data_IF_181177665982
#
_entry.id   IF_181177665982
#
_cell.length_a   1.000
_cell.length_b   1.000
_cell.length_c   1.000
_cell.angle_alpha   90.00
_cell.angle_beta   90.00
_cell.angle_gamma   90.00
#
_symmetry.space_group_name_H-M   'P 1'
#
loop_
_entity.id
_entity.type
_entity.pdbx_description
1 polymer ?
#
# COMPACT_ATOMS: atom_id res chain seq x y z
N UNK A 1 -14.57 -4.82 -29.76
CA UNK A 1 -13.14 -5.52 -30.05
C UNK A 1 -12.83 -5.39 -29.31
N UNK A 2 -13.01 -7.06 -28.26
CA UNK A 2 -12.26 -7.46 -27.13
C UNK A 2 -10.56 -7.85 -27.58
N UNK A 3 -9.90 -7.21 -27.30
CA UNK A 3 -8.40 -7.39 -27.26
C UNK A 3 -7.93 -8.37 -26.51
N UNK A 4 -7.60 -9.95 -27.37
CA UNK A 4 -7.11 -11.26 -26.38
C UNK A 4 -5.59 -10.54 -25.43
N UNK A 5 -5.87 -10.61 -24.59
CA UNK A 5 -5.00 -10.26 -23.95
C UNK A 5 -4.39 -11.84 -23.34
N UNK A 6 -2.90 -11.40 -24.07
CA UNK A 6 -2.42 -12.62 -24.34
C UNK A 6 -1.76 -12.31 -22.96
N UNK A 7 -2.26 -13.85 -22.18
CA UNK A 7 -1.79 -14.05 -20.57
C UNK A 7 -0.49 -14.11 -21.02
N UNK A 8 0.32 -13.89 -19.70
CA UNK A 8 1.94 -14.44 -19.76
C UNK A 8 2.48 -14.60 -18.58
N UNK A 9 3.30 -15.16 -18.17
CA UNK A 9 3.30 -15.41 -16.90
C UNK A 9 4.83 -13.95 -16.34
N UNK A 10 5.00 -13.62 -17.16
CA UNK A 10 5.89 -12.03 -17.10
C UNK A 10 4.55 -10.49 -17.14
N UNK A 11 3.68 -11.52 -17.36
CA UNK A 11 2.22 -10.04 -17.50
C UNK A 11 1.77 -10.01 -16.07
N UNK A 12 1.61 -11.37 -15.39
CA UNK A 12 1.27 -11.79 -14.11
C UNK A 12 1.94 -11.48 -12.72
N UNK A 13 3.27 -11.45 -12.86
CA UNK A 13 4.40 -11.00 -12.58
C UNK A 13 4.04 -9.33 -12.31
N UNK A 14 3.90 -9.21 -12.94
CA UNK A 14 4.43 -7.34 -13.87
C UNK A 14 2.59 -6.85 -12.91
N UNK A 15 1.96 -7.33 -13.06
CA UNK A 15 0.30 -7.27 -11.98
C UNK A 15 0.25 -7.55 -10.93
N UNK A 16 1.09 -8.43 -10.63
CA UNK A 16 1.51 -8.79 -9.19
C UNK A 16 2.60 -7.70 -8.20
N UNK A 17 3.01 -7.46 -8.84
CA UNK A 17 3.89 -6.05 -8.46
C UNK A 17 3.10 -4.92 -8.04
N UNK A 18 2.24 -4.33 -8.96
CA UNK A 18 1.16 -3.06 -8.77
C UNK A 18 0.15 -3.62 -7.51
N UNK A 19 -0.15 -4.49 -7.33
CA UNK A 19 -1.30 -5.49 -5.97
C UNK A 19 -0.03 -5.39 -4.87
N UNK A 20 0.72 -5.27 -5.11
CA UNK A 20 1.74 -5.78 -3.88
C UNK A 20 1.34 -3.81 -3.16
N UNK A 21 2.27 -2.97 -4.43
CA UNK A 21 2.58 -1.51 -4.09
C UNK A 21 0.84 -0.84 -3.59
N UNK A 22 -0.47 -1.13 -4.05
CA UNK A 22 -1.49 -0.64 -4.08
C UNK A 22 -1.83 -1.15 -2.43
N UNK A 23 -1.50 -2.31 -2.21
CA UNK A 23 -1.75 -3.11 -0.35
C UNK A 23 -0.81 -1.78 0.42
N UNK A 24 0.19 -1.74 0.21
CA UNK A 24 1.74 -1.60 0.68
C UNK A 24 0.94 0.07 1.11
N UNK A 25 0.57 0.94 0.16
CA UNK A 25 0.47 2.12 -0.21
C UNK A 25 -0.89 2.88 0.22
N UNK A 26 -1.97 1.72 0.13
CA UNK A 26 -3.08 2.03 0.23
C UNK A 26 -3.95 3.18 -0.61
N UNK A 27 -3.14 2.91 -1.92
CA UNK A 27 -3.87 3.60 -3.21
C UNK A 27 -3.46 3.35 -5.12
N UNK A 28 -4.54 3.21 -5.55
CA UNK A 28 -5.16 2.37 -6.26
C UNK A 28 -4.05 3.13 -7.72
N UNK A 29 -3.31 2.64 -9.02
CA UNK A 29 -2.72 2.66 -9.59
C UNK A 29 -3.68 3.93 -10.44
N UNK A 30 -5.08 3.66 -10.44
CA UNK A 30 -6.12 4.15 -11.51
C UNK A 30 -6.62 5.76 -10.84
N UNK A 31 -6.33 5.83 -9.41
CA UNK A 31 -6.53 6.91 -9.07
C UNK A 31 -6.03 8.30 -9.79
N UNK A 32 -6.83 9.50 -9.67
CA UNK A 32 -6.45 10.39 -10.71
C UNK A 32 -5.59 11.42 -10.15
N UNK A 33 -4.54 10.77 -9.21
CA UNK A 33 -3.01 11.19 -8.95
C UNK A 33 -1.74 10.76 -9.87
N UNK A 34 -2.65 9.60 -10.38
CA UNK A 34 -1.76 8.60 -11.43
C UNK A 34 -1.87 8.32 -12.48
N UNK A 35 -1.90 9.53 -13.25
CA UNK A 35 -2.37 9.89 -14.76
C UNK A 35 -1.64 10.37 -15.71
N UNK A 36 -1.78 9.84 -17.09
CA UNK A 36 -0.45 10.23 -17.93
C UNK A 36 1.03 9.67 -17.81
N UNK A 37 1.83 10.50 -17.54
CA UNK A 37 3.59 10.86 -16.92
C UNK A 37 3.60 10.09 -15.78
N UNK A 38 2.98 10.29 -14.38
CA UNK A 38 2.99 10.24 -13.24
C UNK A 38 2.70 8.75 -12.87
N UNK A 39 3.15 8.07 -12.18
CA UNK A 39 2.64 6.28 -11.95
C UNK A 39 2.96 6.23 -10.40
N UNK A 40 1.96 5.29 -9.89
CA UNK A 40 2.37 4.63 -8.61
C UNK A 40 3.43 4.09 -8.56
N UNK A 41 4.12 3.72 -9.10
CA UNK A 41 5.78 2.81 -9.47
C UNK A 41 6.69 4.33 -9.01
N UNK A 42 6.44 5.45 -10.14
CA UNK A 42 7.17 6.91 -9.64
C UNK A 42 6.67 7.36 -8.58
N UNK A 43 5.76 7.16 -8.05
CA UNK A 43 6.04 7.89 -7.06
C UNK A 43 6.62 7.74 -5.43
N UNK A 44 6.58 5.81 -5.59
CA UNK A 44 7.26 5.32 -4.69
C UNK A 44 8.92 5.21 -4.65
N UNK A 45 9.47 5.34 -6.46
CA UNK A 45 10.56 5.35 -6.31
C UNK A 45 11.17 6.78 -6.15
N UNK A 46 10.68 8.23 -6.53
CA UNK A 46 10.75 8.92 -5.64
C UNK A 46 10.94 9.16 -4.01
N UNK A 47 10.48 8.58 -3.47
CA UNK A 47 9.97 8.33 -2.12
C UNK A 47 11.32 7.46 -1.41
N UNK A 48 11.47 6.51 -2.17
CA UNK A 48 12.38 5.54 -1.78
C UNK A 48 14.05 6.34 -1.83
N UNK A 49 15.21 6.08 -0.83
CA UNK A 49 14.80 5.24 0.69
C UNK A 49 13.89 6.03 1.65
N UNK A 50 14.68 7.29 1.35
CA UNK A 50 14.65 8.47 2.51
C UNK A 50 12.96 8.72 2.67
N UNK A 51 12.52 8.77 1.99
CA UNK A 51 10.78 9.69 2.52
C UNK A 51 9.49 8.08 2.14
N UNK A 52 10.15 6.57 2.26
CA UNK A 52 9.24 5.79 1.88
C UNK A 52 8.02 5.25 3.03
N UNK A 53 8.32 6.09 4.67
CA UNK A 53 7.37 6.14 5.22
C UNK A 53 6.08 6.95 5.04
N UNK A 54 6.57 8.02 4.23
CA UNK A 54 5.16 9.14 3.69
C UNK A 54 4.82 8.45 2.72
N UNK A 55 4.69 7.42 2.28
CA UNK A 55 4.17 6.86 1.12
C UNK A 55 3.64 5.96 1.31
N UNK A 56 3.92 5.06 2.31
CA UNK A 56 3.47 3.63 2.84
C UNK A 56 2.07 3.98 3.65
N UNK A 57 0.76 3.31 3.51
CA UNK A 57 -0.18 3.73 4.19
C UNK A 57 -0.30 3.47 5.97
N UNK A 58 -0.81 4.80 6.44
CA UNK A 58 -0.67 4.53 7.60
C UNK A 58 -1.22 3.53 8.86
N UNK A 59 -1.98 3.04 7.83
CA UNK A 59 -3.00 1.59 8.88
C UNK A 59 -1.72 0.20 8.72
N UNK A 60 -1.25 0.50 7.74
CA UNK A 60 0.01 -0.70 7.45
C UNK A 60 1.08 0.17 8.31
N UNK A 61 1.29 1.24 8.46
CA UNK A 61 2.23 1.46 9.58
C UNK A 61 2.26 0.84 10.99
N UNK A 62 0.53 1.20 11.33
CA UNK A 62 0.03 1.55 12.62
C UNK A 62 -0.03 -0.68 13.39
N UNK A 63 -0.17 -1.30 12.51
CA UNK A 63 -0.18 -2.68 13.11
C UNK A 63 0.95 -2.90 13.76
N UNK A 64 2.39 -2.20 14.30
CA UNK A 64 3.80 -1.90 15.20
C UNK A 64 3.09 -1.41 16.44
N UNK A 65 1.85 -0.94 16.63
CA UNK A 65 1.94 0.03 17.81
C UNK A 65 1.00 -0.17 18.40
N UNK A 66 0.33 -1.73 18.55
CA UNK A 66 -0.57 -2.24 19.69
C UNK A 66 0.42 -1.93 21.31
N UNK A 67 0.43 -0.68 21.95
CA UNK A 67 0.32 -1.00 23.18
C UNK A 67 -0.56 -1.19 23.86
N UNK A 68 -0.07 -2.34 25.17
CA UNK A 68 -0.88 -2.99 25.46
C UNK A 68 -1.79 -1.73 26.76
N UNK A 69 -3.05 -1.23 26.07
CA UNK A 69 -3.80 -0.42 26.28
C UNK A 69 -4.89 -1.11 27.98
N UNK A 70 -3.87 -0.60 28.89
CA UNK A 70 -4.52 -1.00 30.69
C UNK A 70 -6.04 -1.13 30.57
N UNK A 71 -6.47 -2.20 29.83
CA UNK A 71 -7.69 -2.68 30.41
C UNK A 71 -7.97 -3.44 31.81
N UNK A 72 -6.85 -2.89 32.78
CA UNK A 72 -7.05 -3.53 33.94
C UNK A 72 -7.10 -2.47 34.94
N UNK A 73 -7.43 -1.60 34.83
CA UNK A 73 -7.36 -0.11 35.89
C UNK A 73 -8.90 -0.58 36.58
N UNK A 74 -10.09 -1.62 36.18
CA UNK A 74 -11.26 -1.67 36.46
C UNK A 74 -11.74 -2.95 37.19
N UNK A 75 -10.67 -3.27 38.06
CA UNK A 75 -10.78 -4.74 38.70
C UNK A 75 -10.75 -4.06 40.27
N UNK A 76 -10.96 -3.04 40.71
CA UNK A 76 -11.01 -2.74 42.18
C UNK A 76 -11.83 -1.96 42.24
N UNK A 77 -13.01 -2.37 41.77
CA UNK A 77 -13.78 -1.63 42.35
C UNK A 77 -15.31 -2.71 42.59
N UNK A 78 -15.52 -3.98 43.67
CA UNK A 78 -16.10 -4.59 44.50
C UNK A 78 -15.31 -5.88 45.64
#
# INVERSE_FOLDING_TARGET
>A
FGIARKVSAKADVYSYEILILEVFIGRKPTDEQFDGEFSLRQWVAEAFPVAISDVIDSHVLNESNTTPTERSAAINEL
#
